data_IF_635404213121
#
_entry.id   IF_635404213121
#
_cell.length_a   1.000
_cell.length_b   1.000
_cell.length_c   1.000
_cell.angle_alpha   90.00
_cell.angle_beta   90.00
_cell.angle_gamma   90.00
#
_symmetry.space_group_name_H-M   'P 1'
#
loop_
_entity.id
_entity.type
_entity.pdbx_description
1 polymer ?
#
# COMPACT_ATOMS: atom_id res chain seq x y z
N UNK A 1 -15.40 14.41 -16.00
CA UNK A 1 -14.67 13.37 -16.19
C UNK A 1 -15.55 12.08 -15.45
N UNK A 2 -15.57 11.01 -15.89
CA UNK A 2 -16.52 9.80 -15.33
C UNK A 2 -15.26 8.39 -15.29
N UNK A 3 -15.03 7.97 -13.90
CA UNK A 3 -14.08 7.28 -13.42
C UNK A 3 -14.55 6.08 -12.65
N UNK A 4 -14.24 5.29 -13.40
CA UNK A 4 -14.50 3.79 -13.03
C UNK A 4 -13.28 3.19 -12.65
N UNK A 5 -13.28 2.44 -10.82
CA UNK A 5 -12.28 1.97 -10.38
C UNK A 5 -12.66 0.01 -10.31
N UNK A 6 -12.19 -0.49 -11.00
CA UNK A 6 -12.25 -2.62 -10.87
C UNK A 6 -12.01 -2.73 -9.75
N UNK A 7 -12.01 -3.47 -8.63
CA UNK A 7 -11.27 -4.21 -8.23
C UNK A 7 -12.55 -6.00 -7.95
N UNK A 8 -11.72 -6.73 -6.64
CA UNK A 8 -11.76 -8.18 -6.70
C UNK A 8 -12.12 -7.87 -4.80
N UNK A 9 -11.88 -7.11 -4.04
CA UNK A 9 -11.99 -6.58 -2.78
C UNK A 9 -13.03 -6.10 -2.08
N UNK A 10 -13.26 -6.15 -0.74
CA UNK A 10 -14.61 -5.56 -0.33
C UNK A 10 -14.15 -4.35 -0.16
N UNK A 11 -15.22 -3.10 -0.01
CA UNK A 11 -14.91 -1.42 0.14
C UNK A 11 -15.89 -1.18 1.01
N UNK A 12 -15.56 -0.61 1.76
CA UNK A 12 -14.04 -0.38 2.22
C UNK A 12 -13.30 -1.45 2.97
N UNK A 13 -12.10 -1.67 3.22
CA UNK A 13 -11.58 -2.62 3.81
C UNK A 13 -10.26 -1.79 4.21
N UNK A 14 -9.66 -3.13 5.21
CA UNK A 14 -8.15 -2.46 5.83
C UNK A 14 -6.66 -2.94 4.62
N UNK A 15 -7.77 -2.91 3.14
CA UNK A 15 -6.17 -3.49 2.11
C UNK A 15 -5.54 -2.48 2.01
N UNK A 16 -4.46 -2.09 2.13
CA UNK A 16 -3.18 -1.40 1.47
C UNK A 16 -3.98 -0.94 0.07
N UNK A 17 -4.27 -1.15 -0.86
CA UNK A 17 -4.73 -0.90 -2.59
C UNK A 17 -6.38 -0.39 -2.59
N UNK A 18 -6.87 -0.62 -1.62
CA UNK A 18 -8.49 -0.25 -0.92
C UNK A 18 -8.10 1.36 -0.44
N UNK A 19 -7.51 1.46 0.59
CA UNK A 19 -7.28 1.97 1.24
C UNK A 19 -6.82 3.54 0.14
N UNK A 20 -5.81 2.56 -1.06
CA UNK A 20 -5.06 3.74 -1.50
C UNK A 20 -6.16 4.25 -3.13
N UNK A 21 -6.57 3.44 -3.33
CA UNK A 21 -7.50 3.81 -4.45
C UNK A 21 -8.90 4.80 -3.83
N UNK A 22 -8.71 4.29 -2.38
CA UNK A 22 -10.43 5.36 -1.83
C UNK A 22 -9.30 6.97 -1.65
N UNK A 23 -8.53 6.52 -0.98
CA UNK A 23 -7.78 8.14 -0.71
C UNK A 23 -7.40 9.16 -2.32
N UNK A 24 -6.77 8.58 -3.19
CA UNK A 24 -6.90 9.23 -5.09
C UNK A 24 -8.37 9.60 -5.22
N UNK A 25 -9.23 8.73 -4.90
CA UNK A 25 -10.56 8.86 -6.01
C UNK A 25 -11.20 10.10 -4.74
N UNK A 26 -11.37 10.23 -3.23
CA UNK A 26 -11.97 11.55 -2.48
C UNK A 26 -11.46 12.57 -3.26
N UNK A 27 -10.19 12.82 -3.53
CA UNK A 27 -9.12 14.00 -3.91
C UNK A 27 -9.60 13.71 -5.31
N UNK A 28 -10.41 13.41 -6.56
CA UNK A 28 -10.96 13.31 -7.94
C UNK A 28 -12.25 14.04 -7.40
N UNK A 29 -13.11 13.43 -7.10
CA UNK A 29 -14.27 13.76 -6.60
C UNK A 29 -14.27 15.00 -6.47
N UNK A 30 -13.20 15.86 -5.29
CA UNK A 30 -12.57 17.53 -5.14
C UNK A 30 -12.31 17.60 -6.62
N UNK A 31 -12.10 17.57 -7.53
CA UNK A 31 -11.33 17.99 -8.08
C UNK A 31 -12.51 17.99 -9.37
N UNK A 32 -13.95 17.24 -9.32
CA UNK A 32 -14.98 17.52 -9.96
C UNK A 32 -15.08 16.16 -10.88
N UNK A 33 -14.22 15.44 -10.85
CA UNK A 33 -14.45 13.60 -11.12
C UNK A 33 -15.74 13.06 -10.52
N UNK A 34 -16.53 12.20 -11.69
CA UNK A 34 -17.58 11.26 -11.00
C UNK A 34 -16.91 9.85 -10.65
N UNK A 35 -16.77 9.12 -9.48
CA UNK A 35 -15.80 8.39 -9.40
C UNK A 35 -16.87 7.07 -8.74
N UNK A 36 -16.89 6.17 -9.70
CA UNK A 36 -17.54 4.77 -9.15
C UNK A 36 -16.57 3.74 -9.40
N UNK A 37 -16.76 3.25 -7.67
CA UNK A 37 -16.04 1.59 -7.80
C UNK A 37 -16.87 0.72 -7.69
N UNK A 38 -16.49 -0.51 -8.82
CA UNK A 38 -17.09 -1.51 -9.22
C UNK A 38 -16.27 -2.92 -8.48
N UNK A 39 -16.85 -3.67 -7.18
CA UNK A 39 -16.47 -5.01 -6.81
C UNK A 39 -16.86 -5.95 -7.40
N UNK A 40 -15.90 -7.24 -7.15
CA UNK A 40 -16.62 -8.38 -7.69
C UNK A 40 -16.87 -9.24 -6.58
N UNK A 41 -16.43 -8.41 -5.26
CA UNK A 41 -16.47 -9.08 -3.69
C UNK A 41 -18.08 -8.81 -3.53
N UNK A 42 -18.32 -9.48 -2.15
CA UNK A 42 -19.66 -9.27 -1.79
C UNK A 42 -19.81 -8.45 -0.48
N UNK A 43 -20.32 -7.54 -0.35
CA UNK A 43 -20.58 -6.50 0.84
C UNK A 43 -21.66 -5.56 0.06
N UNK A 44 -22.03 -4.57 1.41
CA UNK A 44 -23.56 -3.41 0.86
C UNK A 44 -22.58 -2.69 0.22
N UNK A 45 -23.34 -2.02 -0.95
CA UNK A 45 -23.57 -1.01 -1.81
C UNK A 45 -23.63 0.65 -0.80
N UNK A 46 -22.54 1.33 -1.13
CA UNK A 46 -22.14 2.75 0.16
C UNK A 46 -22.12 3.91 -0.90
N UNK A 47 -22.09 4.91 -0.43
CA UNK A 47 -21.22 6.35 -0.61
C UNK A 47 -20.08 6.45 0.59
N UNK A 48 -19.05 6.48 -0.11
CA UNK A 48 -17.93 7.03 0.64
C UNK A 48 -16.95 8.35 0.06
N UNK A 49 -16.82 9.51 0.88
CA UNK A 49 -15.96 10.75 0.10
C UNK A 49 -16.85 11.30 -0.80
N UNK A 50 -17.99 10.99 -1.54
CA UNK A 50 -18.53 11.02 -2.49
C UNK A 50 -18.34 10.20 -3.93
N UNK A 51 -17.42 8.89 -3.59
CA UNK A 51 -17.51 7.85 -4.11
C UNK A 51 -18.40 6.45 -4.33
N UNK A 52 -19.12 6.30 -5.73
CA UNK A 52 -19.93 5.82 -5.44
C UNK A 52 -19.64 4.13 -5.36
N UNK A 53 -19.61 3.56 -4.56
CA UNK A 53 -19.33 2.01 -4.09
C UNK A 53 -19.87 1.36 -4.35
N UNK A 54 -20.04 -0.16 -5.34
CA UNK A 54 -20.72 -1.11 -5.66
C UNK A 54 -20.44 -2.19 -5.84
N UNK A 55 -21.30 -2.66 -4.75
CA UNK A 55 -20.98 -4.37 -5.20
C UNK A 55 -21.33 -5.35 -6.14
N UNK A 56 -20.35 -5.62 -7.30
CA UNK A 56 -21.30 -6.55 -8.19
C UNK A 56 -21.55 -7.91 -7.49
N UNK A 57 -20.80 -8.34 -6.70
CA UNK A 57 -20.43 -10.05 -6.01
C UNK A 57 -21.68 -10.33 -5.25
N UNK A 58 -23.04 -9.06 -4.82
CA UNK A 58 -23.44 -9.61 -3.67
C UNK A 58 -24.38 -10.63 -4.31
N UNK A 59 -24.33 -11.92 -3.69
CA UNK A 59 -25.18 -12.82 -3.78
C UNK A 59 -24.98 -13.55 -5.41
N UNK A 60 -23.82 -13.21 -5.84
CA UNK A 60 -23.67 -14.01 -6.89
C UNK A 60 -22.74 -14.83 -6.88
N UNK A 61 -22.19 -15.42 -8.12
CA UNK A 61 -21.04 -16.51 -8.52
C UNK A 61 -19.90 -15.84 -9.22
N UNK A 62 -18.72 -16.01 -9.60
CA UNK A 62 -17.58 -14.80 -10.18
C UNK A 62 -18.22 -14.74 -11.24
N UNK A 63 -18.54 -15.35 -12.47
CA UNK A 63 -19.17 -15.05 -13.40
C UNK A 63 -20.80 -14.12 -13.26
N UNK A 64 -21.79 -14.33 -12.79
CA UNK A 64 -22.36 -13.22 -12.23
C UNK A 64 -21.84 -11.91 -12.18
N UNK A 65 -20.78 -12.02 -11.11
CA UNK A 65 -20.40 -10.41 -10.45
C UNK A 65 -19.82 -9.64 -12.04
N UNK A 66 -18.99 -10.60 -12.34
CA UNK A 66 -18.31 -9.92 -13.69
C UNK A 66 -19.49 -9.59 -15.20
N UNK A 67 -20.20 -10.79 -15.14
CA UNK A 67 -21.67 -9.93 -16.22
C UNK A 67 -22.42 -8.59 -15.53
N UNK A 68 -22.59 -8.68 -13.95
CA UNK A 68 -23.03 -7.23 -13.56
C UNK A 68 -21.82 -5.83 -13.61
N UNK A 69 -20.58 -6.25 -13.99
CA UNK A 69 -19.87 -5.19 -13.99
C UNK A 69 -19.99 -4.77 -15.53
N UNK A 70 -19.55 -5.58 -16.30
CA UNK A 70 -19.87 -5.63 -17.98
C UNK A 70 -20.98 -4.80 -18.01
N UNK A 71 -22.34 -4.88 -17.50
CA UNK A 71 -24.01 -4.63 -17.31
C UNK A 71 -23.73 -3.21 -17.19
N UNK A 72 -23.06 -2.68 -15.72
CA UNK A 72 -22.61 -1.09 -15.18
C UNK A 72 -21.90 -0.31 -16.43
N UNK A 73 -20.31 -0.98 -17.41
CA UNK A 73 -20.07 -0.64 -18.02
C UNK A 73 -20.70 -0.21 -19.30
N UNK A 74 -21.17 -0.73 -19.41
CA UNK A 74 -22.42 -0.74 -21.07
C UNK A 74 -23.59 0.78 -20.62
N UNK A 75 -24.43 0.52 -19.52
CA UNK A 75 -25.58 1.48 -18.85
C UNK A 75 -24.83 3.14 -18.65
N UNK A 76 -23.83 2.34 -18.29
CA UNK A 76 -23.29 4.00 -17.91
C UNK A 76 -21.78 4.79 -18.79
N UNK A 77 -22.02 5.70 -18.92
CA UNK A 77 -20.49 6.47 -19.92
C UNK A 77 -19.66 6.50 -18.86
N UNK A 78 -18.51 5.62 -18.73
CA UNK A 78 -17.64 6.32 -18.10
C UNK A 78 -16.60 6.63 -19.53
N UNK A 79 -15.37 7.83 -18.99
CA UNK A 79 -14.37 7.95 -19.69
C UNK A 79 -13.38 7.22 -19.52
N UNK A 80 -12.78 6.87 -18.20
CA UNK A 80 -11.86 6.07 -17.75
C UNK A 80 -11.89 4.73 -16.85
N UNK A 81 -12.07 3.96 -17.00
CA UNK A 81 -11.81 2.49 -16.56
C UNK A 81 -10.18 1.68 -15.58
N UNK A 82 -10.33 2.64 -14.25
CA UNK A 82 -8.48 2.13 -13.73
C UNK A 82 -8.71 0.77 -13.04
N UNK A 83 -8.28 -0.48 -13.34
CA UNK A 83 -8.76 -1.76 -12.63
C UNK A 83 -7.16 -2.15 -12.55
N UNK A 84 -7.72 -2.76 -10.86
CA UNK A 84 -6.83 -2.44 -9.53
C UNK A 84 -6.74 -4.36 -9.29
N UNK A 85 -6.90 -5.65 -10.23
CA UNK A 85 -6.94 -6.56 -10.19
C UNK A 85 -5.85 -7.36 -11.45
N UNK A 86 -5.45 -8.45 -10.61
CA UNK A 86 -4.36 -9.39 -11.86
C UNK A 86 -5.10 -10.38 -12.58
N UNK A 87 -6.42 -10.55 -12.28
CA UNK A 87 -7.14 -11.86 -12.74
C UNK A 87 -7.31 -11.78 -14.21
N UNK A 88 -6.81 -12.69 -15.08
CA UNK A 88 -7.36 -12.30 -16.57
C UNK A 88 -8.47 -12.93 -17.31
N UNK A 89 -9.31 -13.59 -16.30
CA UNK A 89 -10.54 -13.98 -16.35
C UNK A 89 -11.69 -12.36 -16.37
N UNK A 90 -10.80 -11.31 -15.53
CA UNK A 90 -11.67 -10.33 -15.53
C UNK A 90 -11.12 -9.24 -16.57
N UNK A 91 -9.83 -9.44 -16.81
CA UNK A 91 -8.85 -8.56 -17.70
C UNK A 91 -9.48 -8.49 -19.20
N UNK A 92 -9.67 -9.71 -19.88
CA UNK A 92 -9.75 -9.87 -21.09
C UNK A 92 -11.40 -9.73 -21.68
N UNK A 93 -12.05 -9.81 -20.72
CA UNK A 93 -13.83 -9.49 -20.65
C UNK A 93 -13.83 -7.99 -20.73
N UNK A 94 -13.08 -7.27 -19.69
CA UNK A 94 -13.44 -5.95 -19.32
C UNK A 94 -12.72 -5.46 -20.57
N UNK A 95 -11.38 -5.32 -20.81
CA UNK A 95 -10.77 -5.02 -21.85
C UNK A 95 -11.92 -4.86 -23.22
N UNK A 96 -12.43 -5.84 -24.13
CA UNK A 96 -13.68 -5.66 -24.81
C UNK A 96 -14.74 -5.14 -24.26
N UNK A 97 -15.08 -5.10 -23.25
CA UNK A 97 -16.00 -3.66 -22.96
C UNK A 97 -15.75 -2.35 -23.22
N UNK A 98 -14.75 -2.13 -22.43
CA UNK A 98 -13.87 -1.02 -22.34
C UNK A 98 -14.05 -0.40 -24.07
N UNK A 99 -13.39 -1.56 -25.10
CA UNK A 99 -12.83 -0.77 -26.31
C UNK A 99 -14.59 -0.83 -27.18
N UNK A 100 -15.22 -2.01 -26.83
CA UNK A 100 -16.91 -1.52 -27.30
C UNK A 100 -17.27 -0.19 -27.01
N UNK A 101 -17.19 -0.08 -25.46
CA UNK A 101 -17.87 1.53 -25.07
C UNK A 101 -17.19 2.65 -25.35
N UNK A 102 -16.21 2.54 -26.14
CA UNK A 102 -14.56 3.54 -26.03
C UNK A 102 -14.43 4.01 -24.86
N UNK A 103 -14.23 3.16 -23.55
CA UNK A 103 -13.97 3.47 -22.35
C UNK A 103 -11.84 2.99 -22.16
N UNK A 104 -11.45 4.15 -22.36
CA UNK A 104 -9.90 4.51 -21.78
C UNK A 104 -9.63 2.96 -20.75
N UNK A 105 -8.76 1.77 -20.98
CA UNK A 105 -8.57 0.81 -20.06
C UNK A 105 -7.39 1.03 -19.74
N UNK A 106 -7.21 1.21 -18.57
CA UNK A 106 -5.79 1.56 -17.75
C UNK A 106 -5.37 0.37 -16.36
N UNK A 107 -4.23 0.14 -15.82
CA UNK A 107 -4.13 -0.96 -14.59
C UNK A 107 -3.73 0.04 -13.73
N UNK A 108 -3.57 0.01 -12.44
CA UNK A 108 -2.70 0.20 -11.79
C UNK A 108 -1.39 -1.15 -11.03
N UNK A 109 -0.40 -1.09 -10.99
CA UNK A 109 0.21 -2.03 -10.65
C UNK A 109 1.29 -1.85 -9.31
N UNK A 110 1.28 -1.99 -8.14
CA UNK A 110 2.21 -1.69 -7.05
C UNK A 110 3.05 -2.70 -6.84
N UNK A 111 3.45 -3.98 -7.43
CA UNK A 111 3.96 -4.77 -7.47
C UNK A 111 4.39 -5.77 -9.17
N UNK A 112 5.73 -6.21 -9.07
CA UNK A 112 6.14 -7.13 -10.67
C UNK A 112 5.06 -8.04 -10.16
N UNK A 113 4.74 -8.56 -11.81
CA UNK A 113 3.64 -9.93 -11.85
C UNK A 113 4.25 -10.99 -11.72
N UNK A 114 5.42 -11.55 -11.90
CA UNK A 114 6.29 -12.64 -11.75
C UNK A 114 5.90 -12.87 -9.68
N UNK A 115 6.09 -11.83 -8.88
CA UNK A 115 5.93 -11.90 -7.63
C UNK A 115 4.65 -12.65 -7.27
N UNK A 116 3.40 -12.29 -7.86
CA UNK A 116 2.03 -12.69 -7.73
C UNK A 116 2.13 -14.14 -7.97
N UNK A 117 3.05 -14.68 -9.06
CA UNK A 117 2.84 -16.23 -9.50
C UNK A 117 3.73 -17.52 -9.18
N UNK A 118 3.23 -18.17 -9.03
CA UNK A 118 3.27 -19.94 -8.34
C UNK A 118 4.67 -20.46 -9.08
N UNK A 119 5.60 -20.99 -8.52
CA UNK A 119 7.03 -21.37 -9.12
C UNK A 119 6.29 -22.82 -9.53
N UNK A 120 6.91 -23.03 -11.13
CA UNK A 120 6.52 -23.96 -11.77
C UNK A 120 7.31 -23.74 -13.08
N UNK A 121 6.95 -24.52 -14.16
CA UNK A 121 7.37 -24.81 -15.68
C UNK A 121 6.15 -24.15 -16.36
N UNK A 122 5.13 -24.92 -15.91
CA UNK A 122 3.96 -24.24 -16.84
C UNK A 122 3.17 -23.13 -16.50
N UNK A 123 3.38 -22.45 -15.06
CA UNK A 123 3.27 -21.21 -14.24
C UNK A 123 4.27 -19.95 -15.30
N UNK A 124 5.45 -20.84 -15.03
CA UNK A 124 6.96 -19.63 -15.87
C UNK A 124 6.28 -19.25 -17.41
N UNK A 125 5.82 -20.13 -18.41
CA UNK A 125 5.12 -20.03 -19.68
C UNK A 125 3.87 -19.39 -19.35
N UNK A 126 2.64 -19.92 -18.59
CA UNK A 126 1.69 -18.59 -18.49
C UNK A 126 2.32 -17.07 -18.30
N UNK A 127 3.06 -17.44 -17.52
CA UNK A 127 3.59 -15.78 -17.16
C UNK A 127 4.37 -15.24 -18.11
N UNK A 128 5.11 -15.74 -18.76
CA UNK A 128 6.10 -15.24 -19.95
C UNK A 128 4.73 -14.78 -21.40
N UNK A 129 3.88 -15.65 -21.04
CA UNK A 129 2.99 -15.18 -22.20
C UNK A 129 1.65 -13.71 -22.02
N UNK A 130 1.45 -14.33 -20.32
CA UNK A 130 0.98 -13.30 -19.67
C UNK A 130 1.51 -11.38 -19.80
N UNK A 131 2.81 -11.80 -19.29
CA UNK A 131 3.56 -10.58 -19.54
C UNK A 131 3.61 -9.75 -21.01
N UNK A 132 3.92 -11.01 -22.04
CA UNK A 132 3.99 -10.15 -23.35
C UNK A 132 2.70 -9.65 -24.04
N UNK A 133 1.80 -10.09 -23.41
CA UNK A 133 0.17 -10.48 -24.11
C UNK A 133 -0.55 -9.14 -23.70
N UNK A 134 -0.90 -9.22 -22.21
CA UNK A 134 -2.08 -8.72 -21.39
C UNK A 134 -1.47 -7.09 -20.82
N UNK A 135 -0.46 -6.67 -20.90
CA UNK A 135 -0.26 -5.47 -21.08
C UNK A 135 0.00 -4.76 -22.32
N UNK A 136 0.25 -4.82 -23.53
CA UNK A 136 -0.20 -4.47 -24.59
C UNK A 136 -2.00 -4.32 -24.76
N UNK A 137 -2.89 -4.59 -23.69
CA UNK A 137 -4.41 -4.21 -24.09
C UNK A 137 -4.53 -2.88 -23.60
N UNK A 138 -3.56 -2.38 -22.48
CA UNK A 138 -3.38 -1.12 -21.49
C UNK A 138 -3.68 -0.04 -22.34
N UNK A 139 -4.90 1.09 -22.47
CA UNK A 139 -4.23 2.39 -23.20
C UNK A 139 -3.18 3.46 -21.81
N UNK A 140 -2.87 2.82 -21.01
CA UNK A 140 -2.22 3.48 -20.05
C UNK A 140 -2.15 2.82 -18.53
N UNK A 141 -0.64 2.64 -17.68
CA UNK A 141 -0.38 1.62 -16.55
C UNK A 141 0.32 3.32 -15.47
N UNK A 142 -0.96 2.94 -14.39
CA UNK A 142 -0.19 3.87 -13.07
C UNK A 142 1.11 2.73 -12.21
N UNK A 143 2.12 2.73 -12.48
CA UNK A 143 3.06 2.20 -11.53
C UNK A 143 3.45 2.87 -10.21
N UNK A 144 4.01 2.05 -9.48
CA UNK A 144 4.10 2.42 -8.12
C UNK A 144 5.75 3.09 -8.04
N UNK A 145 6.00 2.80 -8.80
CA UNK A 145 8.00 3.14 -8.51
C UNK A 145 8.63 2.88 -9.79
N UNK A 146 9.97 3.57 -10.07
CA UNK A 146 10.79 3.40 -11.21
C UNK A 146 10.96 2.38 -11.63
N UNK A 147 10.92 1.04 -10.94
CA UNK A 147 11.51 0.21 -11.19
C UNK A 147 10.09 -0.55 -11.83
N UNK A 148 8.82 -0.65 -11.29
CA UNK A 148 8.03 -1.33 -12.42
C UNK A 148 8.15 0.03 -13.29
N UNK A 149 8.54 1.29 -13.39
CA UNK A 149 8.13 1.82 -14.57
C UNK A 149 9.07 1.70 -15.69
N UNK A 150 10.24 1.40 -15.36
CA UNK A 150 11.12 0.63 -16.78
C UNK A 150 10.74 -0.76 -16.86
N UNK A 151 10.64 -1.26 -15.83
CA UNK A 151 9.93 -2.82 -16.33
C UNK A 151 9.01 -2.49 -17.66
N UNK A 152 8.00 -1.72 -17.16
CA UNK A 152 6.83 -2.48 -17.91
C UNK A 152 7.11 -1.39 -19.86
N UNK A 153 7.91 -0.15 -19.43
CA UNK A 153 8.23 0.33 -20.71
C UNK A 153 8.48 -0.52 -22.22
N UNK A 154 8.76 -1.93 -22.08
CA UNK A 154 9.19 -2.82 -23.18
C UNK A 154 7.72 -3.45 -23.78
N UNK A 155 7.01 -3.94 -22.67
CA UNK A 155 5.68 -4.37 -22.17
C UNK A 155 4.36 -4.33 -22.49
N UNK A 156 4.70 -2.37 -22.65
CA UNK A 156 3.21 -1.87 -23.15
C UNK A 156 3.16 -2.38 -24.45
N UNK A 157 2.15 -1.63 -25.04
CA UNK A 157 1.93 -0.79 -26.90
C UNK A 157 2.45 0.28 -26.63
N UNK A 158 3.04 0.75 -28.10
CA UNK A 158 3.83 2.31 -27.92
C UNK A 158 2.75 3.33 -27.30
N UNK A 159 1.36 3.24 -28.04
CA UNK A 159 0.69 4.32 -27.14
C UNK A 159 0.00 4.30 -25.65
N UNK A 160 0.36 3.42 -25.26
CA UNK A 160 0.33 2.99 -23.71
C UNK A 160 1.12 4.05 -23.23
N UNK A 161 0.50 5.35 -22.15
CA UNK A 161 0.97 6.23 -21.43
C UNK A 161 0.83 5.85 -20.28
N UNK A 162 2.36 5.12 -19.61
CA UNK A 162 3.05 5.53 -18.59
C UNK A 162 3.08 6.50 -17.71
N UNK A 163 2.51 6.11 -16.17
CA UNK A 163 2.56 7.35 -15.08
C UNK A 163 2.99 6.41 -13.90
N UNK A 164 4.04 7.15 -13.42
CA UNK A 164 4.64 6.94 -11.92
C UNK A 164 3.77 7.63 -11.00
N UNK A 165 3.29 6.93 -10.00
CA UNK A 165 2.21 7.47 -8.94
C UNK A 165 2.55 6.48 -8.03
N UNK A 166 3.80 7.30 -6.76
CA UNK A 166 4.44 6.65 -5.43
C UNK A 166 2.84 6.35 -4.52
N UNK A 167 3.77 5.54 -3.53
CA UNK A 167 2.22 5.47 -2.55
C UNK A 167 1.63 6.36 -2.31
N UNK A 168 0.27 6.65 -1.67
CA UNK A 168 -0.80 7.82 -1.12
C UNK A 168 -0.62 7.30 0.17
N UNK A 169 -0.76 8.72 0.86
CA UNK A 169 -1.82 9.05 2.09
C UNK A 169 -2.55 9.81 2.26
N UNK A 170 -3.69 9.32 3.35
CA UNK A 170 -4.72 10.85 3.50
C UNK A 170 -4.21 11.41 4.84
N UNK A 171 -3.74 12.06 4.73
CA UNK A 171 -2.99 12.51 5.43
C UNK A 171 -3.78 13.26 6.15
N UNK A 172 -5.20 13.51 6.58
CA UNK A 172 -6.09 14.41 7.27
C UNK A 172 -6.49 13.52 7.94
N UNK A 173 -6.64 12.09 7.81
CA UNK A 173 -6.66 11.12 8.96
C UNK A 173 -5.81 11.08 10.26
N UNK A 174 -4.48 12.12 10.13
CA UNK A 174 -3.41 12.18 10.63
C UNK A 174 -3.29 13.23 11.72
N UNK A 175 -4.27 14.25 11.27
CA UNK A 175 -4.43 15.99 11.45
C UNK A 175 -5.09 15.45 13.46
N UNK A 176 -4.60 15.09 14.36
CA UNK A 176 -5.00 14.30 15.23
C UNK A 176 -4.46 14.99 16.43
N UNK A 177 -5.09 15.08 17.65
CA UNK A 177 -4.14 15.55 18.84
C UNK A 177 -3.68 13.85 19.03
N UNK A 178 -2.34 14.27 19.74
CA UNK A 178 -1.72 13.23 20.66
C UNK A 178 -2.81 12.80 22.30
N UNK A 179 -2.60 11.52 21.83
CA UNK A 179 -2.88 11.29 23.62
C UNK A 179 -2.18 10.32 24.11
N UNK A 180 -2.27 10.06 26.01
CA UNK A 180 -1.51 8.97 26.71
C UNK A 180 -2.06 7.88 26.13
N UNK A 181 -1.30 7.28 25.69
CA UNK A 181 -1.54 5.83 25.35
C UNK A 181 -1.38 4.68 26.72
N UNK A 182 -2.28 4.29 26.98
CA UNK A 182 -2.20 2.70 27.93
C UNK A 182 -1.32 2.01 27.65
N UNK A 183 -0.19 1.69 26.64
CA UNK A 183 1.16 1.18 26.88
C UNK A 183 2.23 1.79 27.48
N UNK A 184 2.14 3.21 27.25
CA UNK A 184 3.06 3.97 27.65
C UNK A 184 3.85 4.40 26.40
N UNK A 185 4.93 4.39 26.50
CA UNK A 185 5.87 4.93 25.48
C UNK A 185 6.16 3.36 24.52
N UNK A 186 5.94 4.28 22.98
CA UNK A 186 6.48 2.79 22.39
C UNK A 186 6.58 3.01 20.88
N UNK A 187 7.27 1.72 20.13
CA UNK A 187 7.92 2.23 18.66
C UNK A 187 6.88 1.16 18.42
N UNK A 188 5.51 1.54 17.20
CA UNK A 188 4.68 0.68 16.68
C UNK A 188 5.29 0.67 15.00
N UNK A 189 4.59 -0.82 14.60
CA UNK A 189 4.40 -1.02 13.67
C UNK A 189 3.36 -1.75 13.32
N UNK A 190 2.67 -1.50 11.66
CA UNK A 190 1.41 -1.95 11.74
C UNK A 190 1.48 -2.80 10.28
N UNK A 191 0.36 -3.48 10.31
CA UNK A 191 0.45 -4.66 8.88
C UNK A 191 0.37 -5.62 9.02
N UNK A 192 0.09 -6.29 7.72
CA UNK A 192 0.20 -7.57 7.61
C UNK A 192 1.46 -9.05 7.90
N UNK A 193 1.64 -9.46 8.79
CA UNK A 193 2.88 -10.05 9.40
C UNK A 193 3.14 -11.39 8.39
N UNK A 194 2.13 -11.64 7.10
CA UNK A 194 1.97 -12.79 6.72
C UNK A 194 3.63 -12.56 5.60
N UNK A 195 4.25 -13.98 5.64
CA UNK A 195 5.44 -14.33 4.51
C UNK A 195 6.79 -12.90 5.15
N UNK A 196 7.29 -12.93 6.20
CA UNK A 196 8.01 -12.26 5.93
C UNK A 196 8.41 -10.43 5.18
N UNK A 197 7.62 -10.89 4.80
CA UNK A 197 7.16 -9.28 3.67
C UNK A 197 7.94 -8.28 3.96
N UNK A 198 7.41 -7.67 5.53
CA UNK A 198 8.15 -6.34 6.11
C UNK A 198 8.95 -6.53 7.04
N UNK A 199 9.29 -7.76 7.20
CA UNK A 199 10.66 -7.80 8.35
C UNK A 199 9.98 -8.19 9.97
N UNK A 200 8.74 -8.44 9.76
CA UNK A 200 8.49 -8.49 11.27
C UNK A 200 9.31 -8.94 12.19
N UNK A 201 9.83 -10.44 12.00
CA UNK A 201 11.16 -11.03 12.62
C UNK A 201 12.56 -10.38 13.00
N UNK A 202 12.90 -9.67 11.70
CA UNK A 202 13.83 -8.61 11.72
C UNK A 202 13.82 -7.56 12.30
N UNK A 203 12.70 -7.16 12.96
CA UNK A 203 12.26 -6.28 13.81
C UNK A 203 11.88 -6.55 15.35
N UNK A 204 11.56 -7.76 15.61
CA UNK A 204 11.73 -8.30 16.88
C UNK A 204 13.07 -9.00 17.43
N UNK A 205 13.44 -9.08 16.55
CA UNK A 205 15.32 -9.70 16.87
C UNK A 205 15.81 -8.27 17.08
N UNK A 206 15.99 -7.52 16.42
CA UNK A 206 16.36 -5.49 16.52
C UNK A 206 16.09 -5.00 17.66
N UNK A 207 14.42 -5.02 18.01
CA UNK A 207 14.60 -4.35 19.26
C UNK A 207 14.84 -5.43 20.51
N UNK A 208 15.03 -6.56 20.31
CA UNK A 208 15.75 -7.50 21.46
C UNK A 208 16.87 -7.34 21.87
N UNK A 209 17.29 -6.71 20.50
CA UNK A 209 19.18 -6.07 20.99
C UNK A 209 19.07 -4.80 21.28
N UNK A 210 18.43 -4.08 21.40
CA UNK A 210 18.37 -2.38 21.94
C UNK A 210 17.68 -2.44 22.78
N UNK A 211 16.73 -3.44 23.40
CA UNK A 211 15.81 -3.03 24.76
C UNK A 211 16.51 -3.11 25.83
N UNK A 212 17.35 -3.34 25.78
CA UNK A 212 18.66 -3.32 27.46
C UNK A 212 18.77 -2.42 27.38
N UNK A 213 19.26 -1.70 26.48
CA UNK A 213 19.69 0.58 26.47
C UNK A 213 18.11 1.50 26.85
N UNK A 214 17.02 1.01 26.42
CA UNK A 214 15.74 1.35 26.13
C UNK A 214 14.63 0.40 26.84
N UNK A 215 14.76 0.52 28.26
CA UNK A 215 14.11 -0.82 28.98
C UNK A 215 12.78 -0.11 29.21
N UNK A 216 12.04 1.17 28.94
CA UNK A 216 11.24 1.55 29.42
C UNK A 216 10.04 1.97 28.16
N UNK A 217 10.81 1.38 26.82
CA UNK A 217 10.43 1.22 25.47
C UNK A 217 9.37 -0.16 24.95
N UNK A 218 8.33 0.25 24.64
CA UNK A 218 7.78 -0.86 24.40
C UNK A 218 8.15 -1.11 22.51
N UNK A 219 7.29 -2.33 22.14
CA UNK A 219 7.16 -2.97 20.55
C UNK A 219 5.80 -3.40 20.61
N UNK A 220 4.93 -2.25 19.89
CA UNK A 220 3.57 -2.57 19.68
C UNK A 220 3.42 -3.26 18.68
N UNK A 221 2.81 -4.30 17.83
CA UNK A 221 3.04 -5.13 16.75
C UNK A 221 1.41 -5.06 16.33
N UNK A 222 1.10 -4.28 15.65
CA UNK A 222 -0.16 -3.64 14.90
C UNK A 222 -0.53 -4.37 13.59
N UNK A 223 -1.33 -5.87 14.12
CA UNK A 223 -2.03 -6.89 12.67
C UNK A 223 -2.17 -7.81 13.33
N UNK A 224 -1.76 -8.84 11.96
CA UNK A 224 -1.66 -10.10 12.12
C UNK A 224 -1.05 -11.04 10.60
N UNK A 225 -1.18 -12.02 10.69
CA UNK A 225 -1.10 -13.21 9.75
C UNK A 225 -2.65 -13.46 9.10
N UNK A 226 -3.03 -13.88 7.96
CA UNK A 226 -3.99 -14.54 7.16
C UNK A 226 -3.62 -16.35 7.16
N UNK A 227 -2.25 -16.28 7.67
CA UNK A 227 -1.40 -17.96 7.70
C UNK A 227 -1.34 -17.67 8.72
N UNK A 228 -2.03 -19.38 9.41
CA UNK A 228 -1.78 -19.47 10.37
C UNK A 228 -0.25 -19.81 11.04
N UNK A 229 0.42 -20.60 10.28
CA UNK A 229 1.52 -20.92 10.35
C UNK A 229 2.73 -19.49 10.63
N UNK A 230 2.05 -18.56 9.80
CA UNK A 230 3.58 -17.18 9.81
C UNK A 230 2.65 -16.63 11.56
N UNK A 231 1.65 -16.58 11.35
CA UNK A 231 1.44 -16.14 13.09
C UNK A 231 2.00 -17.06 13.85
N UNK A 232 1.73 -18.27 14.19
CA UNK A 232 2.38 -19.49 14.81
C UNK A 232 4.28 -18.79 15.50
N UNK A 233 4.94 -19.05 14.23
CA UNK A 233 5.96 -18.11 14.41
C UNK A 233 6.64 -16.74 14.75
N UNK A 234 5.57 -16.03 14.46
CA UNK A 234 5.88 -14.70 15.02
C UNK A 234 5.55 -14.96 16.94
N UNK A 235 4.36 -15.50 17.41
CA UNK A 235 3.90 -15.68 18.93
C UNK A 235 5.25 -16.49 19.71
N UNK A 236 5.23 -17.63 19.02
CA UNK A 236 6.73 -17.99 19.18
C UNK A 236 8.11 -17.64 19.50
N UNK A 237 8.19 -16.72 18.65
CA UNK A 237 9.49 -16.01 18.35
C UNK A 237 9.63 -14.79 19.50
N UNK A 238 7.58 -14.52 19.87
CA UNK A 238 7.65 -13.48 21.25
C UNK A 238 8.58 -14.32 22.40
N UNK A 239 7.64 -15.18 22.49
CA UNK A 239 7.18 -16.03 23.80
C UNK A 239 8.87 -16.57 23.96
N UNK A 240 9.60 -17.17 22.95
CA UNK A 240 10.88 -17.68 23.09
C UNK A 240 12.01 -16.46 23.40
N UNK A 241 11.95 -15.22 23.37
CA UNK A 241 12.36 -14.13 23.93
C UNK A 241 12.74 -13.60 25.06
N UNK A 242 11.27 -13.84 25.59
CA UNK A 242 10.78 -13.93 26.82
C UNK A 242 11.09 -11.94 27.05
N UNK A 243 10.94 -11.30 26.41
CA UNK A 243 10.91 -9.93 26.17
C UNK A 243 9.68 -9.33 26.54
N UNK A 244 8.59 -8.87 28.13
CA UNK A 244 7.60 -8.42 28.58
C UNK A 244 7.20 -6.58 27.71
N UNK A 245 8.14 -6.66 26.80
CA UNK A 245 7.98 -5.24 25.78
C UNK A 245 7.77 -5.80 24.61
N UNK A 246 7.39 -6.73 24.40
CA UNK A 246 7.20 -6.94 23.30
C UNK A 246 5.43 -7.29 22.63
N UNK A 247 4.70 -5.98 22.69
CA UNK A 247 3.10 -6.32 22.66
C UNK A 247 2.61 -6.68 21.05
N UNK A 248 1.85 -7.72 20.86
CA UNK A 248 0.94 -8.10 19.78
C UNK A 248 -0.23 -8.03 20.45
N UNK A 249 -0.62 -6.57 19.42
CA UNK A 249 -2.32 -6.01 19.81
C UNK A 249 -3.15 -6.81 18.65
N UNK A 250 -3.00 -7.21 17.90
CA UNK A 250 -3.87 -7.69 17.37
C UNK A 250 -4.50 -6.70 15.70
N UNK A 251 -5.17 -6.93 15.46
CA UNK A 251 -5.76 -5.91 14.17
C UNK A 251 -6.79 -5.00 14.96
N UNK A 252 -6.10 -3.68 14.55
CA UNK A 252 -6.66 -2.77 14.39
C UNK A 252 -8.24 -2.24 13.16
N UNK A 253 -9.03 -1.86 13.63
CA UNK A 253 -10.19 -0.91 13.07
C UNK A 253 -8.88 -0.41 11.95
N UNK A 254 -9.44 0.76 10.66
CA UNK A 254 -9.44 1.75 10.31
C UNK A 254 -9.16 2.83 11.00
N UNK A 255 -10.24 3.21 11.85
CA UNK A 255 -10.51 4.30 12.69
C UNK A 255 -9.95 4.35 13.74
N UNK A 256 -9.47 3.51 14.64
CA UNK A 256 -8.52 3.19 15.65
C UNK A 256 -6.79 3.44 15.17
N UNK A 257 -6.88 2.73 13.83
CA UNK A 257 -5.07 3.25 13.34
C UNK A 257 -4.77 4.93 13.70
N UNK A 258 -4.84 5.32 12.89
CA UNK A 258 -4.40 6.95 13.36
C UNK A 258 -4.26 7.22 14.72
N UNK A 259 -4.89 7.26 15.73
CA UNK A 259 -4.55 6.85 17.09
C UNK A 259 -3.28 6.34 17.46
N UNK A 260 -3.00 4.76 17.17
CA UNK A 260 -1.91 4.12 17.59
C UNK A 260 -0.90 4.38 17.12
N UNK A 261 -1.20 5.19 15.41
CA UNK A 261 0.37 5.38 14.70
C UNK A 261 0.55 6.46 15.54
N UNK A 262 -0.03 7.84 15.80
CA UNK A 262 0.47 9.44 15.98
C UNK A 262 0.70 9.18 17.41
N UNK A 263 0.18 8.18 17.86
CA UNK A 263 0.49 7.97 19.81
C UNK A 263 1.98 7.53 19.90
N UNK A 264 2.45 6.52 19.32
CA UNK A 264 3.99 6.00 19.09
C UNK A 264 4.92 7.39 19.09
N UNK A 265 6.39 6.79 19.83
CA UNK A 265 7.30 7.42 19.82
C UNK A 265 7.92 7.05 18.33
N UNK A 266 7.93 6.55 18.40
CA UNK A 266 8.82 5.81 16.74
C UNK A 266 8.13 5.02 15.64
N UNK A 267 8.13 4.87 14.71
CA UNK A 267 7.74 3.77 13.68
C UNK A 267 8.95 3.23 13.15
N UNK A 268 8.83 1.59 13.20
CA UNK A 268 9.74 0.84 12.21
C UNK A 268 9.07 0.28 11.47
N UNK A 269 10.36 -0.30 10.43
CA UNK A 269 9.92 -1.39 9.48
C UNK A 269 11.23 -1.99 8.94
N UNK A 270 11.51 -3.38 9.04
CA UNK A 270 12.58 -3.34 9.05
C UNK A 270 12.66 -4.60 8.00
N UNK A 271 12.31 -3.89 6.78
CA UNK A 271 11.74 -4.68 5.66
C UNK A 271 13.38 -5.87 4.90
N UNK A 272 13.24 -6.63 4.58
CA UNK A 272 14.34 -7.72 4.30
C UNK A 272 14.75 -7.52 2.31
N UNK A 273 16.05 -7.53 2.09
CA UNK A 273 15.92 -7.64 0.87
C UNK A 273 15.37 -8.51 0.09
N UNK A 274 14.59 -8.39 -0.79
CA UNK A 274 13.87 -9.36 -2.00
C UNK A 274 13.38 -8.39 -3.13
N UNK A 275 13.05 -9.53 -4.38
CA UNK A 275 12.57 -9.24 -5.54
C UNK A 275 11.17 -8.22 -5.29
N UNK A 276 10.68 -8.58 -4.34
CA UNK A 276 9.36 -7.98 -3.82
C UNK A 276 9.35 -6.54 -3.18
N UNK A 277 10.58 -6.08 -1.95
CA UNK A 277 10.43 -5.15 -1.78
C UNK A 277 11.28 -4.17 -2.59
N UNK A 278 12.20 -4.64 -3.78
CA UNK A 278 12.91 -4.01 -5.09
C UNK A 278 11.86 -2.99 -5.94
N UNK A 279 10.74 -3.83 -5.90
CA UNK A 279 9.30 -3.69 -6.92
C UNK A 279 8.40 -2.61 -6.41
N UNK A 280 8.04 -3.03 -4.94
CA UNK A 280 7.29 -2.70 -4.45
C UNK A 280 7.24 -1.40 -3.02
N UNK A 281 6.98 -0.22 -3.47
CA UNK A 281 6.50 0.86 -1.99
C UNK A 281 5.71 0.31 -0.80
N UNK A 282 5.99 0.47 0.41
CA UNK A 282 5.42 -0.29 1.99
C UNK A 282 4.60 0.95 1.91
N UNK A 283 3.29 0.58 1.26
CA UNK A 283 2.22 2.12 1.55
C UNK A 283 1.85 2.54 2.93
N UNK A 284 2.36 1.63 3.85
CA UNK A 284 1.99 1.84 5.35
C UNK A 284 3.14 3.39 5.99
N UNK A 285 4.12 3.34 4.94
CA UNK A 285 5.44 3.91 5.53
C UNK A 285 4.64 5.98 5.09
N UNK A 286 3.56 5.78 4.07
CA UNK A 286 3.56 6.86 4.15
C UNK A 286 1.98 7.48 4.97
N UNK A 287 1.84 6.74 5.99
CA UNK A 287 0.88 7.06 7.24
C UNK A 287 1.99 7.26 8.31
N UNK A 288 3.15 6.15 8.24
CA UNK A 288 4.37 6.53 9.12
C UNK A 288 4.68 7.99 9.31
N UNK A 289 5.07 8.70 8.12
CA UNK A 289 5.56 9.80 7.78
C UNK A 289 4.58 10.66 8.10
N UNK A 290 3.19 10.75 7.87
CA UNK A 290 1.94 11.58 7.60
C UNK A 290 2.05 11.28 9.83
N UNK A 291 2.22 10.45 10.11
CA UNK A 291 2.48 11.09 11.87
C UNK A 291 3.08 12.10 12.21
N UNK A 292 4.32 12.23 11.85
CA UNK A 292 5.10 13.39 12.44
C UNK A 292 6.40 13.09 13.33
N UNK A 293 6.09 11.23 13.45
CA UNK A 293 7.09 10.56 14.60
C UNK A 293 8.59 10.29 13.83
N UNK A 294 9.33 9.82 13.96
CA UNK A 294 10.14 9.14 14.04
C UNK A 294 10.44 7.87 13.11
N UNK A 295 11.25 7.81 11.96
CA UNK A 295 10.87 6.51 11.25
C UNK A 295 11.95 5.96 11.10
N UNK A 296 11.96 4.71 11.57
CA UNK A 296 12.94 3.78 11.53
C UNK A 296 13.03 2.81 10.22
N UNK A 297 13.56 2.72 9.23
CA UNK A 297 13.25 1.67 7.57
C UNK A 297 14.64 1.29 7.33
N UNK A 298 14.35 0.26 6.47
CA UNK A 298 14.94 -0.63 5.82
C UNK A 298 15.38 0.42 4.55
N UNK A 299 16.64 0.72 3.62
CA UNK A 299 17.10 1.16 2.59
C UNK A 299 16.81 0.00 1.21
N UNK A 300 15.11 -0.70 0.95
CA UNK A 300 15.21 -1.34 0.56
C UNK A 300 13.80 -0.69 -1.25
N UNK A 301 14.05 -0.87 -2.32
CA UNK A 301 13.41 -0.81 -3.21
C UNK A 301 13.72 0.72 -3.39
N UNK A 302 12.54 1.70 -3.79
CA UNK A 302 12.49 3.34 -4.02
C UNK A 302 12.28 3.78 -2.43
N UNK A 303 12.75 3.40 -1.54
CA UNK A 303 12.89 3.86 -0.28
C UNK A 303 14.28 4.89 -0.62
N UNK A 304 15.10 4.56 -0.80
CA UNK A 304 16.38 5.38 -0.75
C UNK A 304 16.39 6.84 -1.52
N UNK A 305 15.18 6.61 -2.80
CA UNK A 305 15.13 8.00 -3.16
C UNK A 305 14.37 9.21 -2.68
N UNK A 306 13.63 8.63 -1.64
CA UNK A 306 12.84 9.59 -0.54
C UNK A 306 13.70 10.12 0.89
N UNK A 307 14.33 9.16 1.53
CA UNK A 307 14.03 8.84 2.37
C UNK A 307 15.72 8.81 2.90
N UNK A 308 16.40 9.29 3.54
CA UNK A 308 17.66 9.82 4.33
C UNK A 308 17.92 10.27 5.40
N UNK A 309 19.06 10.30 5.78
CA UNK A 309 19.52 10.93 7.64
C UNK A 309 18.95 12.12 7.66
N UNK A 310 18.51 12.56 6.50
CA UNK A 310 17.90 13.99 7.03
C UNK A 310 16.23 14.27 7.37
N UNK A 311 15.65 12.88 7.35
CA UNK A 311 14.29 12.77 6.98
C UNK A 311 13.99 11.73 8.08
N UNK A 312 14.65 10.82 8.30
CA UNK A 312 14.48 9.46 8.59
C UNK A 312 15.94 8.82 8.78
N UNK A 313 15.40 7.87 10.17
CA UNK A 313 16.60 6.59 10.79
C UNK A 313 16.96 5.52 8.96
N UNK A 314 17.35 5.43 8.07
CA UNK A 314 17.45 4.69 7.10
C UNK A 314 18.63 3.62 7.32
N UNK A 315 18.37 2.40 7.33
CA UNK A 315 19.92 1.46 7.94
C UNK A 315 19.86 0.28 6.78
N UNK A 316 20.58 -0.19 6.71
CA UNK A 316 21.04 -1.49 5.50
C UNK A 316 19.66 -2.57 5.62
N UNK A 317 19.35 -3.04 4.60
CA UNK A 317 18.54 -4.34 5.12
C UNK A 317 19.56 -5.54 5.55
N UNK A 318 18.70 -6.48 5.72
CA UNK A 318 19.22 -7.85 6.59
C UNK A 318 20.53 -7.53 7.69
N UNK A 319 20.33 -6.10 8.41
CA UNK A 319 21.27 -5.75 9.26
C UNK A 319 20.35 -5.26 10.66
N UNK A 320 20.35 -6.41 11.65
CA UNK A 320 19.89 -6.37 13.05
C UNK A 320 20.42 -5.36 13.75
N UNK A 321 21.81 -5.47 13.72
CA UNK A 321 22.09 -4.79 14.57
C UNK A 321 21.94 -3.03 14.17
N UNK A 322 22.29 -3.08 12.98
CA UNK A 322 22.29 -1.21 12.63
C UNK A 322 21.00 -1.31 13.04
N UNK A 323 19.67 -2.14 12.69
CA UNK A 323 18.28 -1.26 12.75
C UNK A 323 18.33 -1.70 13.98
N UNK A 324 19.09 -2.23 15.17
CA UNK A 324 18.68 -1.92 16.96
C UNK A 324 19.25 -0.78 17.33
N UNK A 325 21.09 -0.61 16.62
CA UNK A 325 21.31 1.02 16.68
C UNK A 325 20.71 1.66 16.61
N UNK A 326 19.84 1.84 15.34
CA UNK A 326 18.88 3.07 14.70
C UNK A 326 18.01 3.40 15.96
N UNK A 327 17.31 2.23 16.66
CA UNK A 327 16.39 2.32 17.75
C UNK A 327 16.70 3.37 18.74
N UNK A 328 17.99 2.58 19.31
CA UNK A 328 18.60 3.35 20.57
C UNK A 328 19.01 4.85 20.22
N UNK A 329 19.31 5.30 18.69
CA UNK A 329 19.91 6.67 18.54
C UNK A 329 18.39 7.50 18.45
N UNK A 330 17.29 7.17 18.31
CA UNK A 330 16.16 7.73 18.33
C UNK A 330 16.07 7.99 19.65
N UNK A 331 16.03 7.06 20.70
CA UNK A 331 15.48 6.95 22.15
C UNK A 331 16.91 8.32 22.80
N UNK A 332 18.06 8.29 22.22
CA UNK A 332 19.19 8.28 23.25
C UNK A 332 19.20 10.12 22.45
N UNK A 333 18.31 11.05 21.56
CA UNK A 333 18.81 12.33 21.76
C UNK A 333 16.97 12.21 20.92
N UNK A 334 15.95 11.79 21.23
CA UNK A 334 15.06 12.30 21.00
C UNK A 334 14.17 13.28 20.53
N UNK A 335 14.55 14.81 20.87
CA UNK A 335 14.41 15.93 20.25
C UNK A 335 15.14 16.19 18.99
N UNK A 336 16.25 15.56 18.70
CA UNK A 336 17.18 15.60 17.27
C UNK A 336 16.13 14.59 16.36
N UNK A 337 15.82 13.56 16.88
CA UNK A 337 14.66 12.44 16.25
C UNK A 337 13.56 13.24 15.74
N UNK A 338 13.00 13.99 16.88
CA UNK A 338 11.83 15.03 16.07
C UNK A 338 12.34 15.85 15.28
N UNK A 339 13.12 16.38 15.38
CA UNK A 339 13.36 17.54 13.89
C UNK A 339 14.00 16.39 13.02
N UNK A 340 14.04 15.49 12.63
CA UNK A 340 14.03 14.66 11.79
C UNK A 340 12.77 14.39 10.99
N UNK A 341 11.77 13.77 12.16
CA UNK A 341 11.13 13.58 12.10
C UNK A 341 9.89 14.58 11.40
N UNK A 342 10.04 15.80 11.19
CA UNK A 342 8.95 17.26 10.96
C UNK A 342 9.88 16.94 9.65
N UNK A 343 11.31 17.16 8.94
CA UNK A 343 11.29 16.82 7.60
C UNK A 343 10.75 15.20 6.84
N UNK A 344 10.72 13.90 7.04
CA UNK A 344 10.12 12.90 6.70
C UNK A 344 8.41 13.10 7.32
N UNK A 345 7.69 14.07 7.76
CA UNK A 345 6.76 14.49 7.56
C UNK A 345 6.06 15.66 6.51
N UNK A 346 7.49 16.70 5.98
CA UNK A 346 6.78 16.69 4.86
C UNK A 346 6.88 16.33 3.59
N UNK A 347 7.39 15.57 3.69
CA UNK A 347 7.01 14.35 2.71
C UNK A 347 5.77 13.83 2.12
N UNK A 348 5.49 13.52 3.18
CA UNK A 348 3.98 13.03 3.27
C UNK A 348 2.98 14.11 2.55
N UNK A 349 2.86 15.63 2.81
CA UNK A 349 2.59 16.18 2.77
C UNK A 349 2.58 16.97 1.16
N UNK A 350 3.92 17.01 0.46
CA UNK A 350 4.67 17.65 -0.59
C UNK A 350 4.13 16.32 -1.49
N UNK A 351 5.00 15.46 -1.06
CA UNK A 351 5.30 14.05 -2.29
C UNK A 351 4.06 12.65 -2.12
N UNK A 352 4.02 12.45 -1.07
CA UNK A 352 3.17 11.38 -0.68
C UNK A 352 1.47 11.62 -0.35
N UNK A 353 1.19 12.63 -0.66
CA UNK A 353 -0.06 13.33 -0.08
C UNK A 353 -1.24 12.73 -1.02
N UNK A 354 -2.11 12.04 -0.92
CA UNK A 354 -3.41 11.77 -1.70
C UNK A 354 -3.82 12.90 -2.62
N UNK A 355 -3.77 14.19 -1.88
CA UNK A 355 -4.37 15.41 -2.60
C UNK A 355 -3.44 15.62 -3.96
N UNK A 356 -2.26 15.57 -3.37
CA UNK A 356 -1.00 16.24 -4.95
C UNK A 356 -0.75 15.11 -5.59
N UNK A 357 -1.04 13.58 -5.30
CA UNK A 357 -1.03 12.68 -6.61
C UNK A 357 -2.45 12.48 -6.90
N UNK A 358 -3.12 12.55 -6.40
CA UNK A 358 -4.41 12.72 -7.53
C UNK A 358 -4.78 14.06 -8.38
N UNK A 359 -3.82 14.98 -8.12
CA UNK A 359 -3.70 16.37 -9.26
C UNK A 359 -3.13 15.36 -10.30
N UNK A 360 -1.99 15.26 -9.91
CA UNK A 360 -1.02 14.48 -11.15
C UNK A 360 -1.73 13.75 -11.68
N UNK A 361 -2.88 12.58 -11.15
CA UNK A 361 -3.13 11.73 -11.99
C UNK A 361 -4.90 12.23 -12.90
N UNK A 362 -5.19 12.93 -12.33
CA UNK A 362 -6.26 13.73 -12.94
C UNK A 362 -5.82 13.82 -14.07
N UNK A 363 -4.91 14.84 -14.17
CA UNK A 363 -4.22 15.70 -15.36
C UNK A 363 -3.66 14.45 -16.46
N UNK A 364 -2.74 13.43 -15.78
CA UNK A 364 -2.69 12.21 -16.46
C UNK A 364 -3.95 11.68 -17.40
N UNK A 365 -5.00 11.32 -16.57
CA UNK A 365 -6.01 10.68 -17.29
C UNK A 365 -6.35 11.80 -18.27
N UNK A 366 -6.82 13.00 -18.37
CA UNK A 366 -7.23 13.64 -19.36
C UNK A 366 -5.86 13.52 -20.91
N UNK A 367 -4.91 13.12 -20.56
CA UNK A 367 -3.72 13.17 -21.66
C UNK A 367 -4.28 11.72 -22.15
N UNK A 368 -4.76 10.87 -21.20
CA UNK A 368 -4.68 9.66 -21.92
C UNK A 368 -6.45 9.19 -22.66
N UNK A 369 -7.35 10.84 -22.73
CA UNK A 369 -8.62 10.45 -22.38
C UNK A 369 -8.22 11.41 -23.93
N UNK A 370 -7.69 12.42 -23.81
CA UNK A 370 -7.49 13.07 -25.09
C UNK A 370 -6.80 12.00 -26.55
#
# INVERSE_FOLDING_TARGET
MRIVIINTLPVPSGNASVNRFLGYGKELVKQGAEVTVLSSADFEDSIVDGILIRSCGRGRTMLGALMCILCSLRKRHYDVSILVTNSPLLIYPLWMACKMNKVKFLQEKSEFPFVLMKRGLLNSLYAYFYVNTTYKLFDGLVVMTKPLMEYFKDKVKKECKLFEMPMTVDIDRFNIDRTKSEYGDYIAYCGNMAGNKDGVMNLIESFCIASPQIPDIKLLLIGGSSNQKDWNEIVTAVQERGNDNIILYGKANRNQMPSLLKNAKAMALARPSSLQSTGGFPTKLGEYLATGNPVIVTAVGDIPQYLNETNAFVVHPDDNNEFADAIVRVFSDFKKAEEIAIEGQKLAHTVFSSRVQSKRLYNYLKTVCD
#
